data_IF_665935114653
#
_entry.id   IF_665935114653
#
_cell.length_a   1.000
_cell.length_b   1.000
_cell.length_c   1.000
_cell.angle_alpha   90.00
_cell.angle_beta   90.00
_cell.angle_gamma   90.00
#
_symmetry.space_group_name_H-M   'P 1'
#
loop_
_entity.id
_entity.type
_entity.pdbx_description
1 polymer ?
#
# COMPACT_ATOMS: atom_id res chain seq x y z
N UNK A 1 51.44 -1.85 34.36
CA UNK A 1 50.97 -2.76 32.69
C UNK A 1 49.73 -3.10 32.79
N UNK A 2 48.82 -1.79 31.77
CA UNK A 2 47.42 -1.84 31.97
C UNK A 2 47.22 -2.61 30.20
N UNK A 3 46.55 -4.00 30.78
CA UNK A 3 45.55 -4.62 29.63
C UNK A 3 44.20 -3.97 29.59
N UNK A 4 43.88 -3.30 28.34
CA UNK A 4 42.74 -2.82 28.29
C UNK A 4 41.55 -3.88 27.41
N UNK A 5 40.39 -4.22 28.36
CA UNK A 5 39.83 -4.48 27.31
C UNK A 5 38.84 -3.53 26.42
N UNK A 6 39.15 -4.13 25.11
CA UNK A 6 39.05 -3.94 23.76
C UNK A 6 37.23 -4.42 23.64
N UNK A 7 36.21 -3.52 23.85
CA UNK A 7 34.82 -3.68 23.63
C UNK A 7 34.80 -3.55 22.19
N UNK A 8 34.50 -5.23 21.74
CA UNK A 8 33.74 -5.09 20.57
C UNK A 8 32.28 -4.68 20.22
N UNK A 9 32.85 -3.52 19.87
CA UNK A 9 31.58 -2.66 19.06
C UNK A 9 30.96 -3.78 17.87
N UNK A 10 30.07 -4.71 18.27
CA UNK A 10 29.05 -5.24 17.63
C UNK A 10 28.10 -4.13 16.49
N UNK A 11 28.26 -3.37 15.74
CA UNK A 11 27.73 -2.98 14.81
C UNK A 11 26.19 -3.74 14.59
N UNK A 12 25.00 -3.22 15.59
CA UNK A 12 23.79 -3.60 15.31
C UNK A 12 23.37 -2.69 14.39
N UNK A 13 23.16 -2.43 13.17
CA UNK A 13 23.03 -1.70 12.04
C UNK A 13 22.84 -2.11 10.82
N UNK A 14 22.39 -3.02 10.69
CA UNK A 14 21.82 -3.89 9.12
C UNK A 14 20.40 -4.85 9.54
N UNK A 15 19.27 -4.76 9.56
CA UNK A 15 18.14 -5.07 8.82
C UNK A 15 16.90 -4.41 8.00
N UNK A 16 17.61 -2.86 8.22
CA UNK A 16 16.67 -1.82 7.36
C UNK A 16 17.60 -1.35 5.94
N UNK A 17 18.36 -2.13 5.70
CA UNK A 17 19.27 -1.67 5.38
C UNK A 17 20.16 -2.92 3.76
N UNK A 18 19.07 -3.06 3.20
CA UNK A 18 19.32 -3.82 1.85
C UNK A 18 17.88 -3.08 1.18
N UNK A 19 17.95 -1.47 0.96
CA UNK A 19 18.62 -1.29 0.14
C UNK A 19 18.55 0.28 0.41
N UNK A 20 19.48 0.70 1.03
CA UNK A 20 20.03 2.17 1.14
C UNK A 20 20.73 2.57 -1.08
N UNK A 21 19.42 2.65 -1.91
CA UNK A 21 19.74 3.78 -2.66
C UNK A 21 18.34 4.29 -2.07
N UNK A 22 18.76 5.87 -2.52
CA UNK A 22 17.51 6.47 -3.03
C UNK A 22 17.39 5.85 -4.33
N UNK A 23 16.61 4.88 -4.45
CA UNK A 23 15.09 4.62 -4.92
C UNK A 23 14.14 4.94 -4.94
N UNK A 24 13.86 6.28 -5.63
CA UNK A 24 12.58 6.07 -6.11
C UNK A 24 11.71 4.81 -5.94
N UNK A 25 11.51 4.18 -4.80
CA UNK A 25 10.45 3.04 -4.89
C UNK A 25 9.25 3.43 -5.35
N UNK A 26 9.26 3.89 -6.54
CA UNK A 26 7.90 4.57 -7.23
C UNK A 26 7.12 3.95 -7.39
N UNK A 27 5.79 3.90 -7.43
CA UNK A 27 5.17 2.79 -7.51
C UNK A 27 4.69 1.45 -8.76
N UNK A 28 6.15 1.58 -9.94
CA UNK A 28 6.26 1.39 -10.82
C UNK A 28 7.40 0.58 -11.36
N UNK A 29 6.94 -0.64 -10.28
CA UNK A 29 8.22 -1.78 -10.39
C UNK A 29 7.76 -3.21 -10.23
N UNK A 30 7.29 -3.85 -11.09
CA UNK A 30 7.15 -5.16 -10.72
C UNK A 30 7.58 -6.59 -11.47
N UNK A 31 8.48 -7.38 -10.58
CA UNK A 31 9.56 -8.38 -11.40
C UNK A 31 8.92 -9.52 -12.26
N UNK A 32 9.59 -10.27 -13.10
CA UNK A 32 9.36 -11.18 -13.44
C UNK A 32 9.96 -12.54 -12.75
N UNK A 33 9.68 -13.65 -13.01
CA UNK A 33 10.01 -15.00 -12.47
C UNK A 33 11.43 -14.89 -12.16
N UNK A 34 12.30 -14.27 -13.12
CA UNK A 34 14.41 -14.60 -13.40
C UNK A 34 14.54 -13.30 -12.32
N UNK A 35 13.97 -12.19 -12.05
CA UNK A 35 14.32 -10.79 -11.38
C UNK A 35 15.49 -10.34 -12.30
N UNK A 36 15.17 -10.21 -13.52
CA UNK A 36 15.77 -9.18 -14.25
C UNK A 36 14.72 -8.48 -15.23
N UNK A 37 15.40 -6.90 -14.93
CA UNK A 37 14.49 -5.51 -15.65
C UNK A 37 13.01 -5.86 -15.86
N UNK A 38 12.70 -5.16 -15.23
CA UNK A 38 11.72 -4.44 -15.48
C UNK A 38 10.84 -3.13 -16.35
N UNK A 39 10.26 -3.17 -17.11
CA UNK A 39 9.66 -2.11 -17.50
C UNK A 39 8.64 -1.09 -16.82
N UNK A 40 9.31 0.16 -16.85
CA UNK A 40 8.27 0.86 -15.05
C UNK A 40 6.72 0.81 -15.63
N UNK A 41 6.17 0.75 -14.60
CA UNK A 41 4.51 0.84 -14.50
C UNK A 41 4.32 1.88 -16.31
N UNK A 42 4.91 2.94 -15.83
CA UNK A 42 3.95 3.85 -16.84
C UNK A 42 4.19 3.91 -18.43
N UNK A 43 5.45 2.44 -18.53
CA UNK A 43 6.30 2.56 -19.83
C UNK A 43 5.19 0.67 -20.14
N UNK A 44 4.73 0.35 -19.36
CA UNK A 44 3.71 -1.11 -19.56
C UNK A 44 2.68 -0.63 -20.76
N UNK A 45 2.41 -1.48 -21.04
CA UNK A 45 0.58 -1.79 -22.13
C UNK A 45 -0.27 -1.78 -21.33
N UNK A 46 -1.52 -1.51 -21.12
CA UNK A 46 -2.21 -1.56 -20.57
C UNK A 46 -2.72 -3.39 -20.99
N UNK A 47 -2.53 -3.98 -21.48
CA UNK A 47 -2.57 -5.59 -21.19
C UNK A 47 -1.57 -5.80 -20.55
N UNK A 48 -0.16 -5.18 -20.41
CA UNK A 48 0.48 -6.11 -19.21
C UNK A 48 0.15 -5.63 -18.15
N UNK A 49 -0.20 -4.20 -17.89
CA UNK A 49 -0.20 -3.93 -16.41
C UNK A 49 -1.60 -4.39 -16.13
N UNK A 50 -2.46 -5.33 -17.04
CA UNK A 50 -3.92 -5.82 -16.72
C UNK A 50 -3.11 -6.85 -15.87
N UNK A 51 -2.54 -7.95 -16.75
CA UNK A 51 -1.74 -9.42 -16.47
C UNK A 51 -1.29 -8.84 -14.93
N UNK A 52 -0.69 -7.99 -14.26
CA UNK A 52 0.01 -7.92 -13.55
C UNK A 52 -1.31 -7.67 -12.46
N UNK A 53 -2.21 -6.91 -12.62
CA UNK A 53 -3.40 -6.62 -11.85
C UNK A 53 -4.05 -7.94 -11.50
N UNK A 54 -3.96 -8.67 -12.23
CA UNK A 54 -4.87 -9.98 -12.20
C UNK A 54 -4.15 -10.70 -11.22
N UNK A 55 -2.42 -10.52 -11.04
CA UNK A 55 -1.81 -11.67 -9.77
C UNK A 55 -1.91 -10.94 -9.05
N UNK A 56 -1.50 -9.82 -8.54
CA UNK A 56 -1.92 -9.31 -7.20
C UNK A 56 -3.23 -9.32 -6.93
N UNK A 57 -4.60 -9.37 -7.63
CA UNK A 57 -6.12 -9.53 -7.24
C UNK A 57 -6.00 -10.91 -6.88
N UNK A 58 -5.63 -11.88 -7.36
CA UNK A 58 -5.24 -13.38 -7.06
C UNK A 58 -4.82 -13.53 -5.32
N UNK A 59 -3.48 -13.02 -5.51
CA UNK A 59 -3.11 -12.88 -4.42
C UNK A 59 -3.78 -12.28 -3.27
N UNK A 60 -4.25 -11.23 -3.34
CA UNK A 60 -5.18 -10.11 -2.48
C UNK A 60 -6.14 -11.09 -1.79
N UNK A 61 -6.90 -11.33 -2.60
CA UNK A 61 -8.18 -12.42 -3.00
C UNK A 61 -8.12 -13.68 -2.07
N UNK A 62 -6.97 -14.21 -1.89
CA UNK A 62 -6.17 -15.66 -1.34
C UNK A 62 -6.03 -15.18 0.21
N UNK A 63 -5.35 -14.19 0.28
CA UNK A 63 -4.96 -13.55 1.53
C UNK A 63 -6.31 -12.70 2.67
N UNK A 64 -7.19 -12.78 2.05
CA UNK A 64 -8.75 -12.38 2.63
C UNK A 64 -9.53 -13.35 2.81
N UNK A 65 -9.16 -14.13 1.53
CA UNK A 65 -9.84 -15.91 1.95
C UNK A 65 -9.37 -16.60 3.51
N UNK A 66 -7.89 -16.11 3.86
CA UNK A 66 -7.05 -17.00 4.57
C UNK A 66 -6.24 -15.92 5.65
N UNK A 67 -6.87 -15.14 6.01
CA UNK A 67 -6.96 -13.75 7.08
C UNK A 67 -6.66 -14.64 8.50
N UNK A 68 -5.84 -14.35 9.35
CA UNK A 68 -5.38 -15.01 10.66
C UNK A 68 -5.31 -16.04 10.62
N UNK A 69 -4.96 -16.94 9.25
CA UNK A 69 -4.66 -18.40 9.08
C UNK A 69 -2.99 -18.58 9.23
N UNK A 70 -2.14 -19.78 9.52
CA UNK A 70 -0.55 -19.88 9.66
C UNK A 70 -0.18 -20.40 8.14
N UNK A 71 1.26 -19.16 8.35
CA UNK A 71 1.52 -19.52 6.87
C UNK A 71 2.01 -21.43 6.46
N UNK A 72 2.14 -22.07 7.96
CA UNK A 72 2.18 -23.28 7.41
C UNK A 72 1.22 -24.49 7.24
N UNK A 73 -0.20 -23.29 6.92
CA UNK A 73 -1.48 -24.21 6.79
C UNK A 73 -1.89 -23.72 5.30
N UNK A 74 -1.19 -22.74 4.63
CA UNK A 74 -1.69 -22.58 3.31
C UNK A 74 -0.53 -22.65 2.37
N UNK A 75 -0.76 -22.83 1.19
CA UNK A 75 0.22 -22.91 -0.08
C UNK A 75 0.50 -21.09 0.08
N UNK A 76 2.18 -21.48 0.24
CA UNK A 76 2.89 -20.02 0.27
C UNK A 76 3.30 -20.02 -1.20
N UNK A 77 3.04 -20.34 -2.18
CA UNK A 77 3.06 -20.01 -3.49
C UNK A 77 1.77 -19.00 -3.67
N UNK A 78 0.70 -19.37 -3.34
CA UNK A 78 -0.53 -18.47 -3.69
C UNK A 78 -0.36 -16.90 -3.21
N UNK A 79 0.66 -16.99 -2.09
CA UNK A 79 0.69 -15.33 -1.64
C UNK A 79 1.89 -14.75 -1.97
N UNK A 80 2.86 -15.57 -2.54
CA UNK A 80 3.99 -15.13 -3.47
C UNK A 80 4.80 -14.16 -2.65
N UNK A 81 4.89 -14.48 -1.48
CA UNK A 81 6.00 -13.87 -0.17
C UNK A 81 6.86 -14.82 0.73
N UNK A 82 7.90 -15.12 0.17
CA UNK A 82 8.74 -15.22 0.79
C UNK A 82 9.27 -14.65 1.46
N UNK A 83 9.14 -13.58 2.41
CA UNK A 83 9.78 -12.78 3.48
C UNK A 83 9.09 -12.92 4.43
N UNK A 84 7.48 -12.76 4.28
CA UNK A 84 6.28 -12.37 5.93
C UNK A 84 6.66 -13.87 5.99
N UNK A 85 6.63 -14.67 5.86
CA UNK A 85 6.66 -16.30 6.40
C UNK A 85 7.23 -16.33 7.59
N UNK A 86 8.48 -15.72 7.58
CA UNK A 86 9.78 -15.64 8.73
C UNK A 86 9.44 -14.46 9.99
N UNK A 87 8.51 -13.50 9.79
CA UNK A 87 8.47 -12.71 10.79
C UNK A 87 7.29 -12.68 11.89
N UNK A 88 5.97 -13.06 11.07
CA UNK A 88 5.13 -13.07 11.36
C UNK A 88 4.12 -14.69 11.88
N UNK A 89 4.60 -15.26 10.71
CA UNK A 89 4.10 -16.94 10.61
C UNK A 89 2.32 -16.67 10.21
N UNK A 90 2.02 -15.73 9.68
CA UNK A 90 0.69 -15.35 9.82
C UNK A 90 -0.01 -15.02 8.52
N UNK A 91 -1.30 -14.95 7.96
CA UNK A 91 -1.60 -13.83 7.19
C UNK A 91 -2.30 -12.57 7.83
N UNK A 92 -1.92 -11.16 7.74
CA UNK A 92 -2.08 -10.18 8.48
C UNK A 92 -2.53 -9.39 7.40
N UNK A 93 -3.45 -8.32 8.14
CA UNK A 93 -3.89 -7.19 7.34
C UNK A 93 -2.96 -6.16 6.29
N UNK A 94 -1.79 -6.55 7.37
CA UNK A 94 -0.47 -5.70 7.15
C UNK A 94 -0.09 -6.31 5.33
N UNK A 95 0.03 -7.37 5.40
CA UNK A 95 0.69 -8.07 3.81
C UNK A 95 -0.36 -7.77 2.81
N UNK A 96 -2.01 -7.91 2.87
CA UNK A 96 -3.37 -7.55 2.43
C UNK A 96 -2.56 -6.14 1.91
N UNK A 97 -2.00 -5.24 2.93
CA UNK A 97 -1.90 -3.89 2.46
C UNK A 97 -0.76 -3.81 1.45
N UNK A 98 0.49 -4.63 1.39
CA UNK A 98 0.99 -4.57 0.91
C UNK A 98 1.07 -4.80 -0.40
N UNK A 99 0.37 -5.90 -1.04
CA UNK A 99 -0.63 -6.24 -1.96
C UNK A 99 -1.21 -5.51 -2.66
N UNK A 100 -2.00 -4.50 -1.82
CA UNK A 100 -2.90 -3.87 -2.63
C UNK A 100 -2.45 -2.48 -2.67
N UNK A 101 -1.05 -1.92 -1.83
CA UNK A 101 0.08 -0.89 -2.34
C UNK A 101 0.81 -1.05 -3.86
N UNK A 102 0.87 -2.19 -4.26
CA UNK A 102 1.72 -3.19 -5.42
C UNK A 102 0.17 -2.69 -6.78
N UNK A 103 -1.09 -3.66 -5.66
CA UNK A 103 -1.87 -3.18 -7.11
C UNK A 103 -2.10 -1.91 -7.36
N UNK A 104 -1.40 -0.47 -6.89
CA UNK A 104 -2.05 0.65 -6.87
C UNK A 104 -3.02 0.77 -6.42
N UNK A 105 -4.27 0.46 -5.46
CA UNK A 105 -5.01 0.81 -5.06
C UNK A 105 -4.54 1.15 -3.11
N UNK A 106 -4.37 2.34 -3.44
CA UNK A 106 -3.42 2.77 -2.20
C UNK A 106 -4.72 3.63 -0.97
N UNK A 107 -5.66 3.73 -1.33
CA UNK A 107 -7.08 3.77 -0.14
C UNK A 107 -7.12 2.59 0.35
N UNK A 108 -7.48 1.60 -0.17
CA UNK A 108 -7.16 -0.01 0.48
C UNK A 108 -6.08 -0.17 1.19
N UNK A 109 -4.79 -0.22 0.24
CA UNK A 109 -3.88 -0.07 1.13
C UNK A 109 -3.33 0.70 2.80
N UNK A 110 -4.08 1.60 2.56
CA UNK A 110 -4.28 2.62 3.86
C UNK A 110 -4.78 1.77 4.92
N UNK A 111 -5.93 1.40 4.38
CA UNK A 111 -7.40 1.39 5.33
C UNK A 111 -6.77 -0.24 5.56
N UNK A 112 -6.39 -1.36 4.69
CA UNK A 112 -5.48 -2.42 5.46
C UNK A 112 -4.51 -2.21 6.54
N UNK A 113 -3.60 -1.27 6.46
CA UNK A 113 -2.49 -0.90 7.16
C UNK A 113 -2.70 -0.48 8.85
N UNK A 114 -3.65 0.50 8.32
CA UNK A 114 -4.55 0.91 9.64
C UNK A 114 -5.16 -0.11 10.35
N UNK A 115 -6.01 -1.12 9.56
CA UNK A 115 -6.25 -2.18 10.53
C UNK A 115 -5.19 -3.22 11.12
N UNK A 116 -4.19 -3.34 10.52
CA UNK A 116 -3.07 -4.14 10.98
C UNK A 116 -2.29 -3.02 12.25
N UNK A 117 -2.32 -2.18 12.22
CA UNK A 117 -2.18 -1.05 13.31
C UNK A 117 -2.99 -1.17 14.43
N UNK A 118 -4.48 -1.16 14.45
CA UNK A 118 -5.26 -1.19 15.16
C UNK A 118 -5.08 -2.74 15.83
N UNK A 119 -5.08 -3.78 15.25
CA UNK A 119 -4.46 -5.11 15.50
C UNK A 119 -3.64 -5.13 16.41
N UNK A 120 -2.63 -4.63 16.42
CA UNK A 120 -1.25 -4.88 17.03
C UNK A 120 -1.37 -3.91 17.92
N UNK A 121 -2.19 -2.55 18.45
CA UNK A 121 -2.32 -1.76 19.63
C UNK A 121 -3.34 -2.08 20.15
N UNK A 122 -4.85 -2.94 19.73
CA UNK A 122 -5.74 -3.58 20.89
C UNK A 122 -4.76 -4.69 20.95
N UNK A 123 -3.93 -5.56 20.98
CA UNK A 123 -3.29 -6.84 21.71
C UNK A 123 -3.38 -6.77 22.48
N UNK A 124 -4.19 -8.04 23.35
CA UNK A 124 -3.76 -8.02 24.70
C UNK A 124 -2.08 -8.63 24.78
N UNK A 125 -1.35 -7.83 25.83
CA UNK A 125 -0.49 -8.67 26.15
C UNK A 125 0.04 -9.48 26.96
N UNK A 126 0.54 -10.20 27.43
CA UNK A 126 0.94 -11.22 28.56
C UNK A 126 1.98 -11.65 28.73
N UNK A 127 2.83 -11.08 29.93
CA UNK A 127 4.44 -10.78 30.19
C UNK A 127 5.14 -10.25 28.86
N UNK A 128 4.51 -9.19 28.97
CA UNK A 128 5.50 -8.11 27.92
C UNK A 128 4.88 -8.63 26.56
N UNK A 129 4.43 -9.63 25.86
CA UNK A 129 4.14 -10.53 24.44
C UNK A 129 3.28 -10.00 23.94
N UNK A 130 3.07 -9.89 22.94
CA UNK A 130 1.08 -10.58 22.33
C UNK A 130 0.57 -11.82 22.62
N UNK A 131 -0.41 -11.81 22.71
CA UNK A 131 -0.82 -13.65 22.58
C UNK A 131 -0.78 -13.77 21.06
N UNK A 132 -0.17 -15.45 21.01
CA UNK A 132 -0.42 -15.86 19.90
C UNK A 132 -1.93 -15.47 18.73
N UNK A 133 -3.04 -15.49 19.73
CA UNK A 133 -4.03 -14.90 18.69
C UNK A 133 -3.78 -13.27 18.14
N UNK A 134 -2.65 -12.81 18.71
CA UNK A 134 -2.38 -11.48 17.71
C UNK A 134 -1.52 -11.82 16.67
N UNK A 135 -2.10 -11.27 15.73
CA UNK A 135 -1.33 -11.56 14.41
C UNK A 135 -0.31 -10.53 14.20
N UNK A 136 -0.31 -9.42 14.86
CA UNK A 136 -0.37 -7.90 14.60
C UNK A 136 1.70 -7.88 14.93
N UNK A 137 2.39 -9.06 14.93
CA UNK A 137 3.17 -9.05 15.26
C UNK A 137 3.60 -8.97 16.43
N UNK A 138 5.08 -9.25 17.35
CA UNK A 138 5.53 -9.33 18.64
C UNK A 138 6.38 -7.90 18.19
N UNK A 139 5.61 -6.91 18.86
CA UNK A 139 6.97 -5.08 18.54
C UNK A 139 7.56 -5.49 19.49
N UNK A 140 7.96 -6.38 20.75
CA UNK A 140 8.93 -6.42 21.58
C UNK A 140 10.45 -6.73 21.16
N UNK A 141 10.73 -6.84 20.16
CA UNK A 141 11.75 -7.40 18.75
C UNK A 141 12.29 -6.20 18.59
N UNK A 142 11.38 -5.58 18.38
CA UNK A 142 11.88 -3.90 17.55
C UNK A 142 11.78 -2.97 19.33
N UNK A 143 13.47 -2.96 18.99
CA UNK A 143 13.76 -2.45 20.75
C UNK A 143 13.51 -1.15 20.93
N UNK A 144 12.42 -0.36 20.89
CA UNK A 144 11.47 0.93 21.42
C UNK A 144 9.90 0.92 21.73
N UNK A 145 9.78 -0.24 21.02
CA UNK A 145 8.12 -0.66 20.79
C UNK A 145 7.18 0.21 20.15
N UNK A 146 7.97 1.29 19.23
CA UNK A 146 7.32 1.24 18.26
C UNK A 146 6.88 0.58 17.20
N UNK A 147 5.59 1.02 17.03
CA UNK A 147 5.05 0.18 15.19
C UNK A 147 5.37 1.03 14.38
N UNK A 148 6.23 0.69 13.22
CA UNK A 148 6.42 1.41 12.32
C UNK A 148 4.97 1.67 10.96
N UNK A 149 3.96 0.83 11.25
CA UNK A 149 2.39 0.85 10.41
C UNK A 149 1.89 2.78 9.61
N UNK A 150 2.15 3.39 11.30
CA UNK A 150 1.98 4.42 11.00
C UNK A 150 2.73 5.80 10.16
N UNK A 151 3.79 5.55 10.37
CA UNK A 151 5.17 5.66 9.20
C UNK A 151 4.73 5.70 7.93
N UNK A 152 4.04 4.33 7.63
CA UNK A 152 4.16 3.68 6.31
C UNK A 152 2.65 4.23 5.73
N UNK A 153 1.95 4.42 6.78
CA UNK A 153 0.78 4.43 5.96
C UNK A 153 1.14 6.60 5.87
N UNK A 154 1.74 7.00 6.97
CA UNK A 154 1.91 8.64 6.37
C UNK A 154 2.42 8.74 4.83
N UNK A 155 3.65 7.76 4.69
CA UNK A 155 4.08 7.53 3.63
C UNK A 155 3.50 7.49 2.37
N UNK A 156 2.60 6.33 2.52
CA UNK A 156 1.88 6.29 1.14
C UNK A 156 0.77 7.03 1.06
N UNK A 157 0.30 8.19 2.11
CA UNK A 157 -0.12 8.96 1.71
C UNK A 157 0.25 10.53 0.79
N UNK A 158 1.73 10.81 1.49
CA UNK A 158 2.55 11.29 0.75
C UNK A 158 3.12 11.48 -0.56
N UNK A 159 3.50 9.45 -0.73
CA UNK A 159 3.41 9.53 -2.27
C UNK A 159 2.58 9.61 -2.86
N UNK A 160 1.09 9.72 -2.83
CA UNK A 160 0.21 9.77 -3.55
C UNK A 160 -0.57 11.63 -3.48
N UNK A 161 0.21 12.05 -2.87
CA UNK A 161 0.39 14.10 -2.46
C UNK A 161 -1.07 14.05 -2.01
N UNK A 162 -1.68 13.03 -0.84
CA UNK A 162 -2.68 13.01 0.02
C UNK A 162 -1.80 13.29 1.20
N UNK A 163 -1.56 14.85 1.35
CA UNK A 163 -1.23 14.86 2.97
C UNK A 163 -2.53 15.45 3.33
N UNK A 164 -3.48 15.73 3.15
CA UNK A 164 -4.60 15.90 3.96
C UNK A 164 -4.87 14.83 4.29
N UNK A 165 -5.15 13.59 3.42
CA UNK A 165 -4.79 12.16 4.29
C UNK A 165 -4.22 11.48 5.61
N UNK A 166 -3.04 12.17 4.97
CA UNK A 166 -1.71 11.80 6.34
C UNK A 166 -1.85 12.78 7.22
N UNK A 167 -2.24 13.95 7.34
CA UNK A 167 -2.69 14.20 9.11
C UNK A 167 -3.45 13.59 9.92
N UNK A 168 -4.17 13.35 10.04
CA UNK A 168 -4.81 12.55 11.54
C UNK A 168 -3.86 11.46 11.85
N UNK A 169 -2.99 10.92 10.89
CA UNK A 169 -1.69 10.11 11.26
C UNK A 169 -0.40 10.65 12.03
N UNK A 170 0.00 11.47 11.22
CA UNK A 170 0.89 12.37 12.01
C UNK A 170 0.03 13.04 13.47
N UNK A 171 -1.07 13.08 13.58
CA UNK A 171 -0.96 13.56 14.89
C UNK A 171 -1.13 12.72 15.62
N UNK A 172 -1.75 11.16 15.51
CA UNK A 172 -1.31 10.21 16.21
C UNK A 172 -0.05 9.91 16.41
N UNK A 173 0.72 9.79 15.51
CA UNK A 173 2.20 8.97 16.16
C UNK A 173 2.94 10.28 16.94
N UNK A 174 2.86 11.55 15.78
CA UNK A 174 3.29 12.76 16.95
C UNK A 174 2.77 12.71 18.69
N UNK A 175 1.56 12.22 18.37
CA UNK A 175 1.19 12.30 19.87
C UNK A 175 1.32 11.06 21.07
N UNK A 176 1.90 10.17 20.35
CA UNK A 176 2.89 9.31 20.74
C UNK A 176 4.26 9.27 21.55
N UNK A 177 5.13 10.43 20.62
CA UNK A 177 5.97 10.68 20.81
C UNK A 177 6.64 12.47 21.74
N UNK A 178 5.34 12.76 22.03
CA UNK A 178 5.12 13.47 22.71
C UNK A 178 4.53 13.43 24.38
N UNK A 179 4.30 12.40 24.20
CA UNK A 179 3.04 11.76 25.47
C UNK A 179 3.73 12.39 26.90
N UNK A 180 5.26 12.23 27.15
CA UNK A 180 5.73 12.26 28.67
C UNK A 180 6.36 13.54 28.79
N UNK A 181 6.03 14.46 27.13
CA UNK A 181 6.46 15.93 27.13
C UNK A 181 5.64 16.79 27.81
N UNK A 182 5.65 17.94 28.44
CA UNK A 182 5.07 19.38 29.18
C UNK A 182 4.32 19.83 28.33
N UNK A 183 2.59 20.17 28.39
CA UNK A 183 1.97 20.87 27.89
C UNK A 183 0.85 20.68 27.52
N UNK A 184 -0.07 21.63 27.52
CA UNK A 184 -1.44 21.27 27.14
C UNK A 184 -2.15 20.96 25.41
N UNK A 185 -1.29 20.95 24.85
CA UNK A 185 -1.45 21.53 23.50
C UNK A 185 -0.51 20.01 22.88
N UNK A 186 -1.00 19.74 21.59
CA UNK A 186 0.06 18.51 21.31
C UNK A 186 0.61 19.81 20.70
N UNK A 187 1.06 20.63 19.92
CA UNK A 187 1.81 22.09 19.46
C UNK A 187 2.37 21.90 20.59
N UNK A 188 2.53 22.46 21.88
CA UNK A 188 3.15 22.82 22.78
C UNK A 188 4.04 21.54 23.45
N UNK A 189 3.46 20.66 23.46
CA UNK A 189 4.33 19.40 23.62
C UNK A 189 5.64 19.52 22.91
N UNK A 190 4.93 19.25 21.43
CA UNK A 190 6.33 19.48 20.24
C UNK A 190 7.12 19.85 20.09
N UNK A 191 6.38 21.73 20.61
CA UNK A 191 7.54 22.34 21.11
C UNK A 191 9.38 22.34 22.04
N UNK A 192 7.98 21.53 23.38
CA UNK A 192 8.87 21.02 24.20
C UNK A 192 10.29 20.05 23.50
N UNK A 193 9.52 18.97 23.20
CA UNK A 193 10.26 18.01 22.41
C UNK A 193 11.53 18.55 21.76
N UNK A 194 11.08 19.59 21.05
CA UNK A 194 12.22 19.95 19.60
C UNK A 194 13.05 21.08 20.70
N UNK A 195 12.64 21.80 21.90
CA UNK A 195 13.92 22.51 22.54
C UNK A 195 14.78 21.35 23.14
N UNK A 196 14.05 19.98 23.57
CA UNK A 196 14.85 19.16 24.26
C UNK A 196 15.82 18.03 23.42
N UNK A 197 15.40 17.98 22.34
CA UNK A 197 16.56 17.08 20.83
C UNK A 197 17.32 18.65 20.87
N UNK A 198 17.08 20.07 20.78
CA UNK A 198 18.59 20.97 20.34
C UNK A 198 19.40 20.73 21.26
N UNK A 199 19.65 19.44 22.39
CA UNK A 199 20.35 18.91 23.27
C UNK A 199 20.67 17.56 23.40
N UNK A 200 19.44 17.00 22.56
CA UNK A 200 20.64 15.22 23.05
C UNK A 200 20.14 14.74 21.28
N UNK A 201 21.37 14.35 21.08
CA UNK A 201 21.45 13.74 19.07
C UNK A 201 20.26 12.61 18.97
N UNK A 202 20.09 11.88 19.88
CA UNK A 202 19.36 10.89 19.74
C UNK A 202 18.01 10.94 19.54
N UNK A 203 17.45 12.29 19.63
CA UNK A 203 16.17 12.96 19.10
C UNK A 203 15.63 13.49 17.77
N UNK A 204 17.22 13.48 16.90
CA UNK A 204 17.12 14.04 15.76
C UNK A 204 16.25 13.47 14.77
N UNK A 205 15.95 12.23 14.95
CA UNK A 205 14.57 11.42 14.00
C UNK A 205 13.13 12.24 14.44
N UNK A 206 12.92 12.61 15.99
CA UNK A 206 11.82 13.01 16.56
C UNK A 206 11.42 14.64 15.50
N UNK A 207 12.81 15.23 15.51
CA UNK A 207 12.78 17.11 15.06
C UNK A 207 12.15 16.87 13.63
N UNK A 208 13.28 16.12 12.79
CA UNK A 208 12.91 15.31 11.24
C UNK A 208 11.31 15.49 11.24
N UNK A 209 10.47 14.07 12.07
CA UNK A 209 9.07 14.17 11.54
C UNK A 209 7.84 15.14 12.19
N UNK A 210 8.38 16.07 12.95
CA UNK A 210 7.90 17.18 12.95
C UNK A 210 7.48 18.27 12.17
N UNK A 211 8.97 18.35 11.43
CA UNK A 211 9.66 18.96 9.90
C UNK A 211 8.11 18.64 8.96
N UNK A 212 8.41 17.42 8.87
CA UNK A 212 7.86 16.83 7.89
C UNK A 212 6.39 16.83 7.84
N UNK A 213 6.06 17.36 9.44
CA UNK A 213 4.52 17.14 9.48
C UNK A 213 3.84 18.59 9.40
N UNK A 214 4.44 19.72 9.61
CA UNK A 214 4.54 21.26 9.15
C UNK A 214 4.41 21.30 7.97
N UNK A 215 5.61 20.60 6.87
CA UNK A 215 5.46 20.78 5.40
C UNK A 215 4.61 20.09 5.41
N UNK A 216 3.72 18.61 5.45
CA UNK A 216 2.72 18.16 5.20
C UNK A 216 1.21 19.24 5.69
N UNK A 217 1.39 19.79 5.94
CA UNK A 217 0.00 20.90 6.68
C UNK A 217 0.08 21.66 5.93
N UNK A 218 1.05 22.13 5.37
CA UNK A 218 1.24 23.33 3.89
C UNK A 218 0.73 23.09 2.93
N UNK A 219 1.48 21.74 2.40
CA UNK A 219 1.15 20.87 1.16
C UNK A 219 -0.10 20.12 1.00
N UNK A 220 -1.31 19.70 2.26
CA UNK A 220 -2.49 19.87 2.24
C UNK A 220 -3.66 21.03 2.02
N UNK A 221 -2.98 22.19 1.46
CA UNK A 221 -4.08 23.26 1.58
C UNK A 221 -4.11 23.56 -0.32
N UNK A 222 -2.74 23.00 -0.61
CA UNK A 222 -2.59 23.06 -2.10
C UNK A 222 -2.44 22.18 -2.99
N UNK A 223 -1.97 20.69 -2.42
CA UNK A 223 -1.74 19.74 -3.29
C UNK A 223 -3.02 18.77 -3.63
N UNK A 224 -3.15 18.01 -4.17
CA UNK A 224 -4.55 17.16 -4.29
C UNK A 224 -3.71 15.73 -4.62
N UNK A 225 -4.48 14.81 -4.47
CA UNK A 225 -4.09 13.52 -4.57
C UNK A 225 -3.99 12.84 -5.89
N UNK A 226 -2.75 11.92 -6.31
CA UNK A 226 -2.81 11.58 -7.33
C UNK A 226 -3.92 10.21 -8.23
N UNK A 227 -4.97 10.81 -9.05
CA UNK A 227 -5.82 10.22 -9.47
C UNK A 227 -5.16 8.69 -9.86
N UNK A 228 -6.57 7.63 -9.42
CA UNK A 228 -6.09 5.95 -9.84
C UNK A 228 -5.79 5.79 -10.99
N UNK A 229 -4.85 4.75 -11.26
CA UNK A 229 -4.52 4.82 -13.00
C UNK A 229 -5.50 3.80 -13.20
N UNK A 230 -6.04 4.67 -15.00
CA UNK A 230 -7.39 3.71 -14.97
C UNK A 230 -7.63 2.59 -15.40
N UNK A 231 -6.24 1.77 -15.67
CA UNK A 231 -5.99 0.50 -15.64
C UNK A 231 -6.65 -0.02 -14.13
N UNK A 232 -6.00 0.13 -13.21
CA UNK A 232 -6.75 -0.42 -11.78
C UNK A 232 -7.44 0.06 -11.35
N UNK A 233 -8.26 1.16 -12.02
CA UNK A 233 -9.82 1.65 -11.04
C UNK A 233 -10.81 0.88 -12.52
N UNK A 234 -10.13 -0.01 -13.67
CA UNK A 234 -11.20 -0.51 -14.88
C UNK A 234 -11.08 -1.76 -14.09
N UNK A 235 -10.15 -2.65 -13.60
CA UNK A 235 -9.64 -3.95 -12.85
C UNK A 235 -10.48 -3.89 -11.88
N UNK A 236 -10.37 -3.04 -10.72
CA UNK A 236 -11.07 -2.68 -9.58
C UNK A 236 -12.64 -2.96 -9.66
N UNK A 237 -13.33 -2.04 -10.57
CA UNK A 237 -14.69 -2.37 -11.58
C UNK A 237 -14.83 -3.93 -11.99
N UNK A 238 -13.97 -4.74 -12.50
CA UNK A 238 -14.46 -5.95 -13.11
C UNK A 238 -15.16 -6.44 -11.85
N UNK A 239 -14.26 -6.66 -10.68
CA UNK A 239 -14.51 -7.32 -9.72
C UNK A 239 -15.57 -6.86 -8.89
N UNK A 240 -16.32 -5.42 -9.37
CA UNK A 240 -17.45 -5.19 -8.69
C UNK A 240 -18.86 -5.81 -8.69
N UNK A 241 -19.31 -6.16 -7.57
CA UNK A 241 -20.58 -6.61 -7.74
C UNK A 241 -22.14 -5.84 -8.52
N UNK A 242 -21.66 -4.78 -8.73
CA UNK A 242 -22.38 -3.92 -9.69
C UNK A 242 -22.49 -4.38 -11.68
N UNK A 243 -23.45 -4.84 -12.15
CA UNK A 243 -22.98 -5.02 -13.30
C UNK A 243 -22.86 -3.72 -14.39
N UNK A 244 -23.27 -2.34 -13.87
CA UNK A 244 -23.05 -1.10 -14.47
C UNK A 244 -21.70 -0.88 -14.62
N UNK A 245 -20.45 -1.00 -13.34
CA UNK A 245 -19.38 -1.13 -12.95
C UNK A 245 -18.55 -2.03 -13.90
N UNK A 246 -19.22 -3.44 -13.89
CA UNK A 246 -18.02 -4.18 -14.72
C UNK A 246 -18.28 -4.46 -16.51
N UNK A 247 -19.29 -3.81 -16.92
CA UNK A 247 -19.61 -3.10 -18.20
C UNK A 247 -18.58 -1.97 -18.39
N UNK A 248 -18.45 -0.94 -17.46
CA UNK A 248 -17.67 -0.08 -17.95
C UNK A 248 -15.87 -0.66 -17.87
N UNK A 249 -15.87 -1.56 -17.31
CA UNK A 249 -14.41 -2.19 -17.16
C UNK A 249 -14.24 -2.78 -19.08
N UNK A 250 -15.51 -3.90 -19.24
CA UNK A 250 -15.62 -4.59 -20.47
C UNK A 250 -15.22 -3.37 -22.04
N UNK A 251 -15.55 -2.61 -21.50
CA UNK A 251 -15.92 -1.25 -22.94
C UNK A 251 -14.15 -0.61 -22.77
N UNK A 252 -13.78 -0.93 -21.26
CA UNK A 252 -12.27 -0.27 -21.45
C UNK A 252 -10.91 -1.58 -22.22
N UNK A 253 -11.27 -2.52 -21.59
CA UNK A 253 -11.03 -3.66 -22.00
C UNK A 253 -10.76 -4.30 -23.47
N UNK A 254 -12.07 -4.03 -24.19
CA UNK A 254 -11.97 -3.79 -25.55
C UNK A 254 -11.36 -2.87 -26.31
N UNK A 255 -11.45 -1.26 -25.65
CA UNK A 255 -10.48 -0.97 -26.54
C UNK A 255 -9.34 -0.52 -26.13
N UNK A 256 -8.41 -1.19 -25.15
CA UNK A 256 -7.30 -1.13 -25.03
C UNK A 256 -6.60 -2.49 -25.10
N UNK A 257 -7.44 -3.03 -26.00
CA UNK A 257 -6.97 -4.47 -26.95
C UNK A 257 -6.77 -6.04 -25.51
N UNK A 258 -7.04 -5.86 -24.33
CA UNK A 258 -6.99 -6.42 -23.62
C UNK A 258 -8.27 -8.05 -23.28
N UNK A 259 -7.55 -9.14 -24.36
CA UNK A 259 -8.44 -9.83 -24.66
C UNK A 259 -8.68 -10.93 -23.65
N UNK A 260 -7.75 -11.10 -22.71
CA UNK A 260 -7.76 -12.10 -21.48
C UNK A 260 -8.67 -11.98 -20.54
N UNK A 261 -9.34 -10.43 -20.23
CA UNK A 261 -10.12 -10.33 -19.24
C UNK A 261 -11.59 -10.22 -19.71
N UNK A 262 -11.72 -10.06 -21.40
CA UNK A 262 -13.02 -10.25 -22.12
C UNK A 262 -13.47 -12.00 -22.05
N UNK A 263 -12.30 -12.95 -22.23
CA UNK A 263 -12.57 -14.05 -22.00
C UNK A 263 -12.87 -14.57 -20.71
N UNK A 264 -12.19 -14.15 -19.82
CA UNK A 264 -12.61 -14.27 -18.61
C UNK A 264 -13.89 -13.91 -18.03
N UNK A 265 -14.67 -12.82 -18.88
CA UNK A 265 -16.02 -12.10 -18.22
C UNK A 265 -16.78 -12.82 -19.46
N UNK A 266 -16.41 -13.04 -20.34
CA UNK A 266 -17.77 -14.28 -21.23
C UNK A 266 -18.03 -15.92 -20.60
N UNK A 267 -17.32 -15.98 -19.35
CA UNK A 267 -17.90 -16.73 -18.37
C UNK A 267 -18.83 -16.77 -17.47
N UNK A 268 -19.00 -15.36 -17.14
CA UNK A 268 -19.48 -14.74 -15.68
C UNK A 268 -20.61 -15.20 -15.35
N UNK A 269 -21.14 -15.11 -14.54
CA UNK A 269 -22.36 -15.40 -13.70
C UNK A 269 -23.39 -14.60 -14.22
N UNK A 270 -23.40 -13.22 -14.49
CA UNK A 270 -24.16 -12.24 -14.96
C UNK A 270 -24.27 -12.46 -16.26
N UNK A 271 -25.43 -12.95 -16.78
CA UNK A 271 -25.61 -13.22 -18.32
C UNK A 271 -25.71 -11.51 -19.32
N UNK A 272 -25.90 -10.56 -18.67
CA UNK A 272 -25.81 -9.39 -19.24
C UNK A 272 -24.59 -8.41 -19.68
N UNK A 273 -23.36 -9.13 -18.54
CA UNK A 273 -21.87 -9.21 -18.63
C UNK A 273 -21.62 -9.88 -19.45
N UNK A 274 -21.70 -11.31 -19.20
CA UNK A 274 -21.25 -12.96 -20.56
C UNK A 274 -21.45 -12.56 -21.90
N UNK A 275 -22.66 -12.22 -22.37
CA UNK A 275 -23.51 -11.41 -23.44
C UNK A 275 -22.51 -10.27 -24.14
N UNK A 276 -22.44 -9.35 -23.13
CA UNK A 276 -21.11 -7.92 -24.17
C UNK A 276 -19.68 -8.83 -24.30
N UNK A 277 -19.64 -9.51 -23.21
CA UNK A 277 -17.95 -9.76 -23.44
C UNK A 277 -18.13 -10.60 -24.69
N UNK A 278 -18.70 -11.62 -24.95
CA UNK A 278 -18.92 -12.56 -26.25
C UNK A 278 -19.18 -11.83 -27.36
N UNK A 279 -19.66 -10.49 -27.66
CA UNK A 279 -19.98 -9.26 -28.31
C UNK A 279 -18.75 -8.82 -28.67
N UNK A 280 -18.06 -8.73 -27.54
CA UNK A 280 -16.57 -7.64 -28.44
C UNK A 280 -15.21 -8.71 -28.76
N UNK A 281 -15.85 -10.09 -27.89
CA UNK A 281 -14.44 -11.27 -28.93
C UNK A 281 -14.80 -11.46 -30.28
N UNK A 282 -16.34 -11.35 -30.67
CA UNK A 282 -16.82 -11.96 -31.69
C UNK A 282 -16.49 -10.87 -32.86
N UNK A 283 -15.77 -9.65 -32.59
CA UNK A 283 -15.43 -8.33 -33.63
C UNK A 283 -14.26 -8.18 -32.74
N UNK A 284 -13.17 -9.02 -32.26
CA UNK A 284 -11.86 -8.88 -32.07
C UNK A 284 -10.98 -8.71 -32.72
N UNK A 285 -11.21 -9.40 -33.95
CA UNK A 285 -10.05 -8.93 -35.40
C UNK A 285 -10.50 -8.54 -36.46
N UNK A 286 -11.61 -7.71 -36.29
CA UNK A 286 -12.24 -6.94 -36.95
C UNK A 286 -11.15 -5.46 -36.78
N UNK A 287 -11.02 -4.60 -37.55
CA UNK A 287 -10.41 -3.64 -37.71
C UNK A 287 -11.34 -2.34 -36.97
N UNK A 288 -10.59 -1.86 -35.58
CA UNK A 288 -11.40 -0.78 -34.82
C UNK A 288 -11.87 0.40 -35.90
N UNK A 289 -13.03 0.77 -36.08
CA UNK A 289 -13.07 1.96 -36.96
C UNK A 289 -12.40 3.02 -35.83
N UNK A 290 -11.71 3.96 -36.48
CA UNK A 290 -11.12 4.92 -35.82
C UNK A 290 -12.57 5.86 -35.63
N UNK A 291 -12.54 5.76 -33.99
CA UNK A 291 -13.73 6.90 -33.35
C UNK A 291 -12.95 7.99 -33.40
N UNK A 292 -13.59 8.57 -34.88
CA UNK A 292 -12.92 10.06 -34.96
C UNK A 292 -13.66 10.89 -34.43
N UNK A 293 -13.01 11.47 -33.32
CA UNK A 293 -13.14 12.63 -32.19
C UNK A 293 -14.66 13.12 -32.01
N UNK A 294 -15.65 12.14 -31.61
CA UNK A 294 -16.84 12.25 -31.31
C UNK A 294 -16.81 13.37 -29.70
N UNK A 295 -16.41 14.53 -29.80
CA UNK A 295 -16.28 15.50 -28.76
C UNK A 295 -17.85 16.25 -28.88
N UNK A 296 -19.24 15.40 -28.37
CA UNK A 296 -20.48 16.03 -28.13
C UNK A 296 -19.87 17.07 -27.36
N UNK A 297 -21.07 18.07 -27.69
CA UNK A 297 -21.10 19.77 -26.33
C UNK A 297 -21.28 19.27 -24.97
N UNK A 298 -20.73 19.59 -24.20
CA UNK A 298 -20.88 19.88 -23.15
C UNK A 298 -22.35 20.98 -22.84
N UNK A 299 -22.97 20.41 -22.97
CA UNK A 299 -24.50 21.39 -22.80
C UNK A 299 -24.19 22.45 -21.37
N UNK A 300 -23.99 23.80 -21.63
CA UNK A 300 -24.61 24.17 -20.69
C UNK A 300 -25.53 24.92 -20.41
N UNK A 301 -26.12 24.15 -18.60
CA UNK A 301 -27.14 24.69 -18.27
C UNK A 301 -27.17 26.23 -18.01
N UNK A 302 -28.32 27.06 -18.34
CA UNK A 302 -28.50 27.85 -18.23
C UNK A 302 -29.36 27.60 -16.65
#
# INVERSE_FOLDING_TARGET
>A
MKRECKVLCLAVGCLMSVVGVSAEIGPDQIWNKDRTYVVPWENMSDELKTFALEQYWSEISYCLANIGKPFKAINPKEVNDVLYETYVGYITHGLIAGKYCQYGDYKECVKYAYMDYMQSVNCPKEAGRCKPECWGGDLSGVGDGRYPPLVAIIDTYEQNHDYKGALPYYQRELGSWARDYEGKTLEEKLKNLKIKAAKDENLTEAVQFIERWEKAKKLAKTEKPIPMDPVVQHHKWFYSAKPAEVLKALDYYSKNRVKFMLEKAAAHKNPVVAKKAKEYLDNWDKPVAEDNGGGGPLEKSE
#
